data_IF_916765371492
#
_entry.id   IF_916765371492
#
_cell.length_a   1.000
_cell.length_b   1.000
_cell.length_c   1.000
_cell.angle_alpha   90.00
_cell.angle_beta   90.00
_cell.angle_gamma   90.00
#
_symmetry.space_group_name_H-M   'P 1'
#
loop_
_entity.id
_entity.type
_entity.pdbx_description
1 polymer ?
#
# COMPACT_ATOMS: atom_id res chain seq x y z
N UNK A 1 14.28 7.96 13.88
CA UNK A 1 14.66 6.77 13.49
C UNK A 1 14.49 6.58 11.96
N UNK A 2 15.16 6.79 11.21
CA UNK A 2 15.37 5.71 9.63
C UNK A 2 15.50 4.50 9.00
N UNK A 3 14.67 3.61 9.54
CA UNK A 3 14.51 2.77 8.98
C UNK A 3 15.19 2.54 7.81
N UNK A 4 16.47 2.50 7.53
CA UNK A 4 17.20 2.21 6.46
C UNK A 4 16.79 0.50 5.95
N UNK A 5 16.00 0.74 4.43
CA UNK A 5 15.55 0.15 3.48
C UNK A 5 17.00 -0.44 2.79
N UNK A 6 18.09 -0.74 3.33
CA UNK A 6 18.77 -0.81 2.41
C UNK A 6 18.80 -2.96 2.24
N UNK A 7 18.29 -2.87 1.17
CA UNK A 7 18.41 -4.36 1.25
C UNK A 7 17.33 -4.28 0.18
N UNK A 8 17.71 -3.73 -1.05
CA UNK A 8 17.30 -4.22 -2.54
C UNK A 8 17.49 -2.81 -3.43
N UNK A 9 18.60 -2.46 -3.91
CA UNK A 9 18.38 -1.63 -5.46
C UNK A 9 19.69 -2.29 -6.38
N UNK A 10 19.72 -3.23 -6.97
CA UNK A 10 20.55 -3.44 -7.82
C UNK A 10 19.71 -4.29 -8.90
N UNK A 11 18.72 -3.89 -9.47
CA UNK A 11 18.04 -4.02 -10.62
C UNK A 11 17.42 -3.53 -10.87
N UNK A 12 17.16 -2.40 -11.88
CA UNK A 12 16.44 -1.35 -12.33
C UNK A 12 14.67 -1.53 -12.89
N UNK A 13 14.17 -0.08 -12.98
CA UNK A 13 13.12 -0.08 -13.88
C UNK A 13 12.34 -1.44 -14.74
N UNK A 14 12.21 -2.50 -13.51
CA UNK A 14 10.53 -3.21 -14.07
C UNK A 14 9.70 -2.76 -13.06
N UNK A 15 8.04 -2.91 -13.26
CA UNK A 15 6.74 -2.65 -12.79
C UNK A 15 7.16 -3.81 -11.76
N UNK A 16 6.73 -3.60 -10.52
CA UNK A 16 6.75 -4.56 -9.25
C UNK A 16 4.90 -5.50 -9.75
N UNK A 17 4.55 -5.92 -10.72
CA UNK A 17 4.19 -6.96 -11.25
C UNK A 17 5.14 -8.31 -10.57
N UNK A 18 4.43 -9.18 -9.31
CA UNK A 18 4.83 -10.48 -8.89
C UNK A 18 5.42 -10.43 -7.50
N UNK A 19 4.45 -10.01 -6.49
CA UNK A 19 4.33 -10.13 -4.72
C UNK A 19 5.53 -9.49 -3.64
N UNK A 20 5.23 -8.31 -3.67
CA UNK A 20 5.13 -7.64 -2.53
C UNK A 20 5.26 -8.40 -1.59
N UNK A 21 5.88 -8.66 -0.05
CA UNK A 21 5.65 -9.35 0.70
C UNK A 21 4.81 -9.25 1.74
N UNK A 22 3.91 -8.32 1.22
CA UNK A 22 2.78 -7.12 1.86
C UNK A 22 1.82 -6.98 1.09
N UNK A 23 0.48 -7.01 1.59
CA UNK A 23 -0.59 -6.35 1.19
C UNK A 23 -0.84 -4.78 1.89
N UNK A 24 -1.50 -4.25 1.03
CA UNK A 24 -1.68 -3.15 0.97
C UNK A 24 -3.44 -2.49 1.52
N UNK A 25 -3.84 -2.28 2.99
CA UNK A 25 -5.10 -2.41 2.93
C UNK A 25 -6.16 -0.60 3.04
N UNK A 26 -7.14 -0.11 2.81
CA UNK A 26 -7.98 0.69 3.58
C UNK A 26 -8.95 0.46 4.41
N UNK A 27 -8.71 1.09 5.53
CA UNK A 27 -10.36 1.28 6.32
C UNK A 27 -11.37 1.54 5.62
N UNK A 28 -12.30 1.57 5.34
CA UNK A 28 -13.64 1.84 4.10
C UNK A 28 -14.48 2.36 5.75
N UNK A 29 -14.78 1.62 6.49
CA UNK A 29 -15.38 1.71 7.81
C UNK A 29 -14.75 1.40 8.95
N UNK A 30 -14.94 1.61 10.40
CA UNK A 30 -15.13 1.13 11.51
C UNK A 30 -14.39 -0.19 11.31
N UNK A 31 -13.31 -0.82 11.49
CA UNK A 31 -13.49 -2.61 11.61
C UNK A 31 -13.84 -3.19 10.39
N UNK A 32 -13.53 -2.34 8.76
CA UNK A 32 -13.86 -3.04 7.42
C UNK A 32 -12.60 -2.51 7.12
N UNK A 33 -11.67 -3.36 6.10
CA UNK A 33 -10.02 -3.21 5.16
C UNK A 33 -10.44 -4.08 4.46
N UNK A 34 -10.08 -2.99 2.82
CA UNK A 34 -10.19 -3.29 1.47
C UNK A 34 -8.78 -3.13 0.93
N UNK A 35 -8.46 -4.34 0.87
CA UNK A 35 -7.11 -4.61 0.07
C UNK A 35 -7.05 -3.98 -1.00
N UNK A 36 -6.08 -2.98 -1.35
CA UNK A 36 -5.88 -2.04 -2.25
C UNK A 36 -4.96 -3.00 -3.77
N UNK A 37 -5.08 -2.71 -4.62
CA UNK A 37 -4.25 -3.40 -5.92
C UNK A 37 -3.38 -2.48 -6.14
N UNK A 38 -2.30 -3.09 -6.80
CA UNK A 38 -0.92 -2.46 -6.70
C UNK A 38 -0.98 -2.06 -8.01
N UNK A 39 -2.08 -1.99 -8.88
CA UNK A 39 -2.16 -1.16 -9.65
C UNK A 39 -3.05 0.10 -9.70
N UNK A 40 -3.69 0.71 -8.58
CA UNK A 40 -4.04 1.75 -8.36
C UNK A 40 -3.03 2.76 -7.54
N UNK A 41 -3.30 4.38 -8.19
CA UNK A 41 -2.82 4.98 -7.57
C UNK A 41 -3.25 6.14 -6.15
N UNK A 42 -2.55 6.14 -5.61
CA UNK A 42 -2.66 6.89 -4.39
C UNK A 42 -3.65 7.82 -3.91
N UNK A 43 -3.96 8.70 -5.60
CA UNK A 43 -4.57 9.95 -6.00
C UNK A 43 -6.38 9.36 -6.19
N UNK A 44 -6.35 7.84 -6.46
CA UNK A 44 -7.43 6.93 -6.76
C UNK A 44 -7.49 6.37 -5.60
N UNK A 45 -6.85 6.02 -4.63
CA UNK A 45 -7.61 5.75 -3.16
C UNK A 45 -7.92 6.93 -2.52
N UNK A 46 -7.56 8.12 -2.60
CA UNK A 46 -7.94 8.82 -1.64
C UNK A 46 -9.39 9.43 -2.49
N UNK A 47 -9.87 9.36 -3.87
CA UNK A 47 -10.89 10.01 -4.16
C UNK A 47 -11.94 8.06 -3.92
N UNK A 48 -11.69 7.36 -4.28
CA UNK A 48 -12.83 6.47 -4.13
C UNK A 48 -12.81 5.89 -2.52
N UNK A 49 -12.22 5.90 -1.64
CA UNK A 49 -11.85 5.22 -0.81
C UNK A 49 -12.15 6.19 0.82
N UNK A 50 -11.08 7.19 0.52
CA UNK A 50 -11.10 8.25 1.85
C UNK A 50 -12.05 8.92 2.05
N UNK A 51 -11.96 10.30 1.19
CA UNK A 51 -12.86 11.09 0.62
C UNK A 51 -12.80 12.05 2.22
N UNK A 52 -11.66 12.25 2.41
CA UNK A 52 -11.98 13.07 3.92
C UNK A 52 -10.93 13.70 3.81
N UNK A 53 -10.97 15.71 3.99
CA UNK A 53 -9.67 16.25 4.24
C UNK A 53 -8.87 15.82 5.50
N UNK A 54 -8.11 14.57 5.32
CA UNK A 54 -7.72 13.93 6.52
C UNK A 54 -5.65 13.60 5.60
N UNK A 55 -5.00 13.10 6.65
CA UNK A 55 -3.97 12.70 6.07
C UNK A 55 -4.72 10.96 5.70
N UNK A 56 -4.16 10.53 4.12
CA UNK A 56 -4.62 9.02 3.98
C UNK A 56 -3.93 8.13 4.80
N UNK A 57 -5.06 7.04 5.46
CA UNK A 57 -4.66 6.09 6.45
C UNK A 57 -4.87 4.98 5.71
N UNK A 58 -3.64 3.99 5.99
CA UNK A 58 -3.04 2.68 5.07
C UNK A 58 -2.90 1.71 6.44
N UNK A 59 -3.45 0.58 6.03
CA UNK A 59 -2.76 -0.33 6.77
C UNK A 59 -1.63 -1.17 5.74
N UNK A 60 -0.59 -2.13 7.01
CA UNK A 60 -0.69 -3.28 5.68
C UNK A 60 -0.26 -4.31 6.58
N UNK A 61 0.25 -5.39 5.86
CA UNK A 61 0.65 -7.33 6.72
C UNK A 61 1.12 -7.76 5.51
N UNK A 62 2.16 -8.66 6.13
CA UNK A 62 2.75 -9.76 5.81
C UNK A 62 1.94 -10.75 5.47
N UNK A 63 2.14 -11.38 3.85
CA UNK A 63 1.70 -12.42 3.56
C UNK A 63 1.84 -13.77 4.11
N UNK A 64 1.69 -14.48 5.16
CA UNK A 64 2.09 -15.61 5.14
C UNK A 64 2.60 -16.66 4.16
N UNK A 65 4.22 -16.68 3.59
CA UNK A 65 5.15 -17.67 3.16
C UNK A 65 4.39 -18.96 3.48
#
# INVERSE_FOLDING_TARGET
>A
MRFALDKQDELGSEAPSEISPFSIYIAVTPGQFSLLDGSVTLDQVNEKFWKVNKPLEMFYAFKKT
#
